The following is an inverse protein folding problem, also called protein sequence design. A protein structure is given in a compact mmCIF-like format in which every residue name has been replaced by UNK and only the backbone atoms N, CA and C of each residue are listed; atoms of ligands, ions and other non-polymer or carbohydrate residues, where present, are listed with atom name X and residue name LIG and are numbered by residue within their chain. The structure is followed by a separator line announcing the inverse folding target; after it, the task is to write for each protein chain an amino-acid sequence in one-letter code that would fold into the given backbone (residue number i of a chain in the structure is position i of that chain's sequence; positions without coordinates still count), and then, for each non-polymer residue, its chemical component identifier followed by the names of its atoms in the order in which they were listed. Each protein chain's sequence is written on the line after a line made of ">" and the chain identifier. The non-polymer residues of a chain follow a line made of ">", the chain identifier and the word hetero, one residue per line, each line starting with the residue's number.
data_IF_592992056014
#
_entry.id   IF_592992056014
#
_cell.length_a   1.000
_cell.length_b   1.000
_cell.length_c   1.000
_cell.angle_alpha   90.00
_cell.angle_beta   90.00
_cell.angle_gamma   90.00
#
_symmetry.space_group_name_H-M   'P 1'
#
loop_
_entity.id
_entity.type
_entity.pdbx_description
1 polymer ?
#
# COMPACT_ATOMS: atom_id res chain seq x y z
N UNK A 1 -19.37 -6.78 4.14
CA UNK A 1 -17.55 -6.04 3.64
C UNK A 1 -16.98 -6.98 3.70
N UNK A 2 -16.03 -7.37 2.62
CA UNK A 2 -14.77 -7.79 2.53
C UNK A 2 -13.92 -7.59 3.69
N UNK A 3 -13.10 -9.16 3.85
CA UNK A 3 -12.59 -8.98 5.36
C UNK A 3 -11.20 -8.12 4.67
N UNK A 4 -10.53 -7.37 5.42
CA UNK A 4 -9.13 -6.79 5.67
C UNK A 4 -8.31 -7.97 4.64
N UNK A 5 -8.01 -8.88 5.15
CA UNK A 5 -7.03 -10.10 3.93
C UNK A 5 -7.26 -10.28 3.06
N UNK A 6 -9.21 -10.47 2.75
CA UNK A 6 -9.60 -10.38 1.53
C UNK A 6 -8.95 -9.38 0.12
N UNK A 7 -9.28 -8.16 1.15
CA UNK A 7 -9.11 -6.79 0.07
C UNK A 7 -7.52 -7.22 0.36
N UNK A 8 -6.03 -7.44 1.03
CA UNK A 8 -4.79 -7.62 0.78
C UNK A 8 -4.43 -8.73 -0.20
N UNK A 9 -5.43 -9.53 -0.15
CA UNK A 9 -5.56 -11.32 -1.36
C UNK A 9 -5.48 -10.22 -3.16
N UNK A 10 -6.40 -9.04 -2.80
CA UNK A 10 -6.86 -8.60 -3.95
C UNK A 10 -5.77 -7.54 -4.69
N UNK A 11 -4.95 -7.50 -4.30
CA UNK A 11 -3.09 -6.72 -4.43
C UNK A 11 -2.60 -7.58 -5.70
N UNK A 12 -2.66 -7.47 -6.85
CA UNK A 12 -1.94 -8.16 -7.77
C UNK A 12 -0.44 -7.39 -8.45
N UNK A 13 0.36 -8.13 -8.48
CA UNK A 13 1.27 -7.47 -9.56
C UNK A 13 1.05 -6.85 -10.76
N UNK A 14 1.35 -5.75 -11.20
CA UNK A 14 1.42 -5.03 -12.31
C UNK A 14 2.66 -4.52 -13.11
N UNK A 15 3.59 -5.65 -13.96
CA UNK A 15 5.08 -5.04 -14.04
C UNK A 15 6.12 -4.70 -12.39
N UNK A 16 7.03 -4.08 -12.50
CA UNK A 16 7.45 -3.48 -11.46
C UNK A 16 6.48 -2.84 -10.37
N UNK A 17 5.54 -2.88 -10.31
CA UNK A 17 4.53 -1.97 -9.16
C UNK A 17 3.41 -3.43 -8.47
N UNK A 18 3.01 -2.84 -7.43
CA UNK A 18 1.71 -3.47 -7.23
C UNK A 18 0.03 -2.47 -7.69
N UNK A 19 -0.76 -3.58 -8.22
CA UNK A 19 -2.46 -2.67 -8.19
C UNK A 19 -3.35 -3.31 -7.80
N UNK A 20 -4.82 -2.58 -7.68
CA UNK A 20 -5.76 -3.39 -6.33
C UNK A 20 -6.59 -2.14 -6.90
N UNK A 21 -7.75 -2.71 -7.79
CA UNK A 21 -8.75 -1.39 -7.70
C UNK A 21 -9.79 -1.36 -6.20
N UNK A 22 -9.54 0.10 -5.90
CA UNK A 22 -10.19 0.31 -4.77
C UNK A 22 -11.40 -0.27 -4.14
N UNK A 23 -11.24 -0.80 -3.05
CA UNK A 23 -12.55 -1.77 -2.44
C UNK A 23 -13.58 -0.81 -2.33
N UNK A 24 -14.32 -0.28 -2.81
CA UNK A 24 -15.27 0.68 -2.76
C UNK A 24 -16.05 0.55 -1.58
N UNK A 25 -16.43 -0.63 -1.19
CA UNK A 25 -17.22 -1.06 0.31
C UNK A 25 -16.14 -0.28 1.71
N UNK A 26 -15.37 -0.04 1.19
CA UNK A 26 -13.92 0.31 2.16
C UNK A 26 -14.13 2.13 2.10
N UNK A 27 -14.52 2.58 1.31
CA UNK A 27 -14.10 4.03 0.55
C UNK A 27 -15.30 4.97 1.93
N UNK A 28 -14.98 5.98 2.26
CA UNK A 28 -15.05 7.15 3.34
C UNK A 28 -15.48 8.10 2.25
N UNK A 29 -16.51 8.44 2.08
CA UNK A 29 -16.64 9.50 0.68
C UNK A 29 -15.89 8.65 -0.91
N UNK A 30 -15.22 9.62 -1.47
CA UNK A 30 -14.52 9.74 -2.48
C UNK A 30 -13.04 9.48 -2.36
N UNK A 31 -13.26 8.79 -1.27
CA UNK A 31 -11.38 8.05 -0.88
C UNK A 31 -11.96 6.97 -0.18
N UNK A 32 -10.78 5.65 -0.11
CA UNK A 32 -10.61 4.67 0.19
C UNK A 32 -10.09 5.13 1.92
N UNK A 33 -10.67 4.27 3.23
CA UNK A 33 -10.57 4.90 4.19
C UNK A 33 -9.17 4.25 4.50
N UNK A 34 -8.18 5.69 5.03
CA UNK A 34 -6.73 5.82 4.97
C UNK A 34 -6.22 4.61 5.84
N UNK A 35 -6.76 3.66 6.93
CA UNK A 35 -5.72 2.30 7.01
C UNK A 35 -6.01 1.45 5.77
N UNK A 36 -7.00 1.58 4.99
CA UNK A 36 -7.02 0.25 3.90
C UNK A 36 -5.93 0.47 3.50
N UNK A 37 -5.68 2.27 2.29
CA UNK A 37 -4.47 2.62 1.60
C UNK A 37 -3.33 2.71 2.22
N UNK A 38 -2.73 2.59 3.71
CA UNK A 38 -1.54 1.96 4.05
C UNK A 38 -1.38 0.54 4.53
N UNK A 39 -2.43 -0.31 4.40
CA UNK A 39 -2.42 -1.60 4.78
C UNK A 39 -1.88 -2.03 3.38
N UNK A 40 -2.66 -1.46 2.50
CA UNK A 40 -2.28 -2.03 0.75
C UNK A 40 -1.06 -1.49 0.65
N UNK A 41 -0.65 -0.65 1.03
CA UNK A 41 1.11 -0.07 0.70
C UNK A 41 2.14 -0.60 1.48
N UNK A 42 1.75 -1.22 3.31
CA UNK A 42 2.36 -2.24 3.61
C UNK A 42 2.47 -3.52 2.74
N UNK A 43 1.44 -4.28 2.45
CA UNK A 43 1.27 -5.31 2.03
C UNK A 43 2.44 -5.57 0.61
N UNK A 44 2.43 -3.99 0.08
CA UNK A 44 2.94 -4.10 -1.53
C UNK A 44 4.65 -4.13 -0.84
N UNK A 45 5.33 -3.13 -0.15
CA UNK A 45 5.64 -3.63 0.51
C UNK A 45 6.87 -4.78 1.14
N UNK A 46 5.77 -5.70 1.65
CA UNK A 46 5.95 -6.85 1.83
C UNK A 46 6.44 -7.67 1.36
N UNK A 47 5.55 -8.00 0.04
CA UNK A 47 5.67 -8.65 -0.71
C UNK A 47 6.63 -8.41 -2.12
N UNK A 48 7.59 -7.03 -2.03
CA UNK A 48 8.42 -6.67 -2.74
C UNK A 48 9.80 -7.06 -2.00
N UNK A 49 10.08 -6.98 -0.78
CA UNK A 49 11.13 -7.25 -0.41
C UNK A 49 11.26 -8.47 0.82
N UNK A 50 11.87 -9.41 0.44
CA UNK A 50 12.17 -10.81 1.16
C UNK A 50 12.80 -10.47 2.63
N UNK A 51 12.10 -10.87 3.59
CA UNK A 51 13.11 -11.40 4.60
C UNK A 51 13.50 -9.78 5.85
N UNK A 52 11.98 -9.00 5.54
CA UNK A 52 12.08 -7.74 6.35
C UNK A 52 11.99 -8.27 8.12
N UNK A 53 12.43 -7.96 8.83
CA UNK A 53 11.75 -7.56 10.20
C UNK A 53 10.51 -7.14 10.10
N UNK A 54 9.31 -7.11 11.08
CA UNK A 54 8.08 -6.54 11.51
C UNK A 54 8.55 -5.24 11.42
N UNK A 55 7.18 -4.87 11.10
CA UNK A 55 6.77 -3.28 11.05
C UNK A 55 6.91 -2.93 12.42
N UNK A 56 8.17 -1.70 12.46
CA UNK A 56 7.83 -1.18 14.07
C UNK A 56 7.35 0.73 13.65
N UNK A 57 7.26 1.30 12.68
CA UNK A 57 6.78 1.99 12.48
C UNK A 57 6.39 2.70 10.75
N UNK A 58 5.57 3.39 10.62
CA UNK A 58 4.87 3.58 9.73
C UNK A 58 5.00 5.04 9.35
N UNK A 59 4.75 6.28 8.58
CA UNK A 59 4.21 7.23 8.50
C UNK A 59 3.79 7.74 6.91
N UNK A 60 2.50 7.98 7.09
CA UNK A 60 1.61 8.29 5.84
C UNK A 60 1.25 9.82 5.53
N UNK A 61 1.35 9.99 4.63
CA UNK A 61 0.94 11.33 4.23
C UNK A 61 -0.06 11.32 2.71
N UNK A 62 -1.60 11.71 2.99
CA UNK A 62 -2.30 11.43 2.10
C UNK A 62 -2.48 12.65 1.57
N UNK A 63 -2.03 13.00 0.33
CA UNK A 63 -2.03 13.98 -0.48
C UNK A 63 -3.06 14.20 -1.55
N UNK A 64 -3.92 13.12 -2.12
CA UNK A 64 -5.12 13.01 -2.35
C UNK A 64 -6.31 11.78 -2.69
N UNK A 65 -7.79 11.62 -3.05
CA UNK A 65 -8.27 11.13 -2.87
C UNK A 65 -7.39 9.58 -3.50
N UNK A 66 -7.67 8.44 -3.02
CA UNK A 66 -7.35 6.83 -3.39
C UNK A 66 -8.66 6.69 -3.43
N UNK A 67 -8.91 5.98 -5.31
CA UNK A 67 -10.11 5.79 -5.69
C UNK A 67 -9.70 5.15 -7.10
N UNK A 68 -10.63 4.54 -7.36
CA UNK A 68 -10.36 3.65 -9.29
C UNK A 68 -8.99 2.51 -8.76
N UNK A 69 -8.68 2.64 -9.95
CA UNK A 69 -7.18 1.35 -10.31
C UNK A 69 -6.38 2.51 -9.25
N UNK A 70 -5.61 2.13 -7.90
CA UNK A 70 -4.63 2.04 -7.12
C UNK A 70 -3.07 1.21 -7.76
N UNK A 71 -2.13 2.35 -8.12
CA UNK A 71 -0.31 1.65 -8.25
C UNK A 71 0.57 1.70 -6.80
N UNK A 72 0.94 0.48 -6.58
CA UNK A 72 1.86 0.79 -5.26
C UNK A 72 3.54 0.33 -5.56
N UNK A 73 4.58 1.88 -6.11
CA UNK A 73 5.50 1.40 -5.69
C UNK A 73 6.40 1.39 -4.61
N UNK A 74 7.29 0.67 -4.43
CA UNK A 74 8.17 0.13 -3.35
C UNK A 74 9.54 0.70 -3.68
N UNK A 75 10.27 1.67 -2.88
CA UNK A 75 11.76 1.63 -2.99
C UNK A 75 12.77 1.46 -1.46
N UNK A 76 13.47 0.16 -1.78
CA UNK A 76 14.51 0.27 -0.19
C UNK A 76 15.23 1.43 -0.31
N UNK A 77 15.24 2.51 0.89
CA UNK A 77 16.03 3.97 0.99
C UNK A 77 17.34 3.49 1.77
N UNK A 78 17.33 2.33 2.63
CA UNK A 78 18.40 2.28 3.80
C UNK A 78 18.25 0.77 4.18
N UNK A 79 19.32 0.23 4.74
CA UNK A 79 19.26 -1.20 5.29
C UNK A 79 20.55 -0.84 5.67
N UNK A 80 20.16 -1.37 7.33
CA UNK A 80 21.48 -0.72 8.23
C UNK A 80 21.24 -2.22 9.27
N UNK A 81 22.08 -2.12 9.95
CA UNK A 81 22.18 -3.38 11.09
C UNK A 81 21.00 -3.73 11.75
N UNK A 82 20.43 -2.60 11.94
CA UNK A 82 18.97 -2.70 13.14
C UNK A 82 17.85 -2.19 12.57
N UNK A 83 17.60 -1.48 11.38
CA UNK A 83 16.39 -0.86 10.69
C UNK A 83 16.96 -1.01 9.40
N UNK A 84 16.02 -1.58 8.79
CA UNK A 84 15.61 -1.12 7.31
C UNK A 84 14.25 -0.05 6.57
N UNK A 85 14.79 1.11 5.90
CA UNK A 85 13.57 2.13 5.51
C UNK A 85 13.05 1.91 4.25
N UNK A 86 11.79 2.02 3.75
CA UNK A 86 11.33 1.37 2.61
C UNK A 86 10.26 2.50 2.39
N UNK A 87 10.40 3.54 1.56
CA UNK A 87 9.44 3.69 0.51
C UNK A 87 8.07 3.35 -0.43
N UNK A 88 7.31 3.74 0.33
CA UNK A 88 5.91 3.12 -0.96
C UNK A 88 5.20 4.64 -0.82
N UNK A 89 4.95 4.44 -2.49
CA UNK A 89 3.87 5.83 -3.20
C UNK A 89 2.94 5.12 -3.47
N UNK A 90 1.86 5.50 -3.45
CA UNK A 90 0.38 5.37 -4.25
C UNK A 90 0.04 6.45 -4.75
N UNK A 91 -0.39 6.15 -6.19
CA UNK A 91 -0.81 6.28 -7.34
C UNK A 91 -2.64 6.11 -7.70
N UNK A 92 -3.36 6.92 -7.95
CA UNK A 92 -4.73 7.08 -8.66
C UNK A 92 -4.52 7.62 -9.53
N UNK A 93 -5.36 6.57 -10.49
CA UNK A 93 -5.73 6.94 -11.98
C UNK A 93 -6.50 8.48 -12.00
N UNK A 94 -7.43 8.44 -10.63
CA UNK A 94 -8.13 9.88 -10.47
C UNK A 94 -7.46 10.74 -9.72
N UNK A 95 -6.33 10.93 -10.03
CA UNK A 95 -5.31 12.38 -9.23
C UNK A 95 -3.66 11.97 -9.00
#
# INVERSE_FOLDING_TARGET
>A
MSSLRAVLDTLVPDGNVFAVEAPVEWSQGRTLYGGITAALAYEAVRRSHDALPPLRSAQFTFVGPASGRLRFTTALLRRGRSSTLIAADCLSEEG
#
